data_IF_539254258715
#
_entry.id   IF_539254258715
#
_cell.length_a   1.000
_cell.length_b   1.000
_cell.length_c   1.000
_cell.angle_alpha   90.00
_cell.angle_beta   90.00
_cell.angle_gamma   90.00
#
_symmetry.space_group_name_H-M   'P 1'
#
loop_
_entity.id
_entity.type
_entity.pdbx_description
1 polymer ?
#
# COMPACT_ATOMS: atom_id res chain seq x y z
N UNK A 1 42.29 -10.86 46.22
CA UNK A 1 41.64 -12.03 46.03
C UNK A 1 40.25 -11.02 45.50
N UNK A 2 39.51 -10.14 46.03
CA UNK A 2 38.20 -9.28 46.23
C UNK A 2 38.46 -8.02 44.89
N UNK A 3 39.21 -8.17 44.18
CA UNK A 3 39.29 -7.32 42.97
C UNK A 3 39.29 -7.86 41.73
N UNK A 4 39.82 -9.26 41.83
CA UNK A 4 40.09 -9.64 40.96
C UNK A 4 38.43 -11.00 40.47
N UNK A 5 37.68 -10.67 41.56
CA UNK A 5 36.11 -11.48 41.51
C UNK A 5 35.23 -10.01 40.73
N UNK A 6 35.83 -9.08 41.41
CA UNK A 6 35.16 -8.03 40.81
C UNK A 6 35.05 -7.94 39.00
N UNK A 7 36.40 -8.13 38.67
CA UNK A 7 36.70 -7.92 37.08
C UNK A 7 36.13 -8.91 36.37
N UNK A 8 35.66 -10.47 37.10
CA UNK A 8 35.15 -11.30 36.53
C UNK A 8 33.76 -10.99 36.18
N UNK A 9 33.13 -10.57 37.52
CA UNK A 9 31.65 -10.55 37.02
C UNK A 9 31.91 -8.92 36.37
N UNK A 10 32.50 -8.17 36.14
CA UNK A 10 32.21 -7.56 35.27
C UNK A 10 32.41 -7.69 33.81
N UNK A 11 32.88 -8.33 33.55
CA UNK A 11 33.52 -9.36 32.29
C UNK A 11 32.22 -9.90 31.94
N UNK A 12 31.79 -10.83 32.97
CA UNK A 12 30.58 -11.56 32.05
C UNK A 12 29.32 -10.74 32.23
N UNK A 13 29.29 -9.66 32.96
CA UNK A 13 28.18 -9.05 32.84
C UNK A 13 27.94 -8.17 31.37
N UNK A 14 29.55 -7.85 30.96
CA UNK A 14 29.32 -7.25 29.85
C UNK A 14 29.05 -7.95 28.48
N UNK A 15 29.60 -9.28 29.01
CA UNK A 15 29.40 -10.27 27.72
C UNK A 15 27.96 -10.71 27.26
N UNK A 16 26.99 -10.65 28.62
CA UNK A 16 25.93 -10.58 28.64
C UNK A 16 24.86 -9.54 27.81
N UNK A 17 25.51 -9.24 28.35
CA UNK A 17 24.67 -7.36 27.87
C UNK A 17 25.26 -7.39 26.37
N UNK A 18 26.36 -7.68 25.61
CA UNK A 18 26.90 -7.77 24.68
C UNK A 18 25.78 -9.07 23.57
N UNK A 19 26.10 -10.18 24.77
CA UNK A 19 24.94 -11.08 24.04
C UNK A 19 23.45 -11.12 23.82
N UNK A 20 22.88 -10.07 24.84
CA UNK A 20 21.46 -9.66 24.81
C UNK A 20 21.34 -8.49 23.94
N UNK A 21 21.98 -7.36 23.45
CA UNK A 21 21.76 -6.56 22.40
C UNK A 21 22.25 -7.07 21.29
N UNK A 22 23.06 -7.99 20.69
CA UNK A 22 22.96 -8.83 19.47
C UNK A 22 21.84 -9.90 19.51
N UNK A 23 21.41 -10.81 20.52
CA UNK A 23 20.08 -11.81 20.39
C UNK A 23 19.12 -10.89 20.19
N UNK A 24 19.36 -9.50 20.45
CA UNK A 24 17.78 -8.79 20.07
C UNK A 24 18.08 -8.12 18.27
N UNK A 25 17.58 -9.19 17.47
CA UNK A 25 17.04 -8.86 15.54
C UNK A 25 16.40 -7.85 15.96
N UNK A 26 16.86 -6.97 15.54
CA UNK A 26 16.07 -5.61 14.88
C UNK A 26 14.50 -6.09 14.65
N UNK A 27 13.54 -5.64 15.18
CA UNK A 27 11.79 -6.43 14.90
C UNK A 27 11.91 -5.67 13.36
N UNK A 28 11.81 -6.28 12.51
CA UNK A 28 11.48 -6.00 11.09
C UNK A 28 9.98 -5.73 11.07
N UNK A 29 9.43 -4.33 10.53
CA UNK A 29 8.41 -4.02 11.26
C UNK A 29 7.32 -4.40 9.67
N UNK A 30 6.41 -4.63 9.35
CA UNK A 30 5.37 -4.57 8.69
C UNK A 30 5.81 -4.11 7.27
N UNK A 31 5.72 -2.84 7.48
CA UNK A 31 6.44 -1.86 6.57
C UNK A 31 7.49 -2.12 5.86
N UNK A 32 8.63 -2.43 6.75
CA UNK A 32 9.94 -2.93 5.96
C UNK A 32 9.79 -4.43 4.95
N UNK A 33 8.69 -5.10 5.56
CA UNK A 33 8.68 -6.58 5.22
C UNK A 33 7.99 -6.16 4.05
N UNK A 34 6.93 -5.31 3.66
CA UNK A 34 6.38 -4.90 2.54
C UNK A 34 7.47 -4.18 1.46
N UNK A 35 8.01 -3.46 2.27
CA UNK A 35 9.30 -2.85 0.96
C UNK A 35 10.74 -3.60 0.89
N UNK A 36 10.70 -5.25 1.67
CA UNK A 36 11.73 -5.89 0.93
C UNK A 36 10.93 -6.93 -0.14
N UNK A 37 9.27 -6.74 -0.14
CA UNK A 37 8.66 -7.67 -1.35
C UNK A 37 8.18 -8.98 0.00
N UNK A 38 8.25 -9.05 1.00
CA UNK A 38 7.46 -10.12 2.10
C UNK A 38 6.65 -9.71 2.68
N UNK A 39 5.69 -10.43 1.83
CA UNK A 39 4.51 -9.97 1.98
C UNK A 39 3.62 -10.76 2.63
N UNK A 40 3.59 -12.45 2.94
CA UNK A 40 3.25 -13.04 3.81
C UNK A 40 4.05 -12.90 4.27
N UNK A 41 5.39 -12.26 5.54
CA UNK A 41 5.99 -12.26 6.60
C UNK A 41 5.24 -10.84 6.89
N UNK A 42 5.07 -10.07 6.10
CA UNK A 42 4.54 -8.87 6.36
C UNK A 42 2.98 -8.80 7.07
N UNK A 43 2.19 -9.65 6.72
CA UNK A 43 1.03 -10.19 7.27
C UNK A 43 1.11 -10.83 8.30
N UNK A 44 2.06 -11.57 8.92
CA UNK A 44 2.17 -12.24 9.94
C UNK A 44 2.78 -11.37 11.00
N UNK A 45 3.96 -9.85 10.69
CA UNK A 45 4.37 -9.37 11.44
C UNK A 45 3.44 -8.13 11.92
N UNK A 46 2.18 -8.12 11.26
CA UNK A 46 1.21 -7.21 11.24
C UNK A 46 -0.06 -8.00 12.21
N UNK A 47 -0.01 -8.71 13.01
CA UNK A 47 -1.01 -9.33 13.17
C UNK A 47 -1.74 -8.29 14.69
N UNK A 48 -0.97 -7.19 15.19
CA UNK A 48 -1.47 -6.15 16.05
C UNK A 48 -2.03 -4.46 14.95
N UNK A 49 -1.41 -4.85 14.05
CA UNK A 49 -1.13 -3.15 13.15
C UNK A 49 -2.17 -3.93 11.86
N UNK A 50 -3.53 -3.45 12.25
CA UNK A 50 -4.57 -3.73 11.19
C UNK A 50 -4.35 -3.21 10.12
N UNK A 51 -3.65 -1.74 9.98
CA UNK A 51 -3.49 -1.30 8.55
C UNK A 51 -2.56 -1.90 7.68
N UNK A 52 -1.27 -2.31 8.81
CA UNK A 52 -0.18 -2.46 7.88
C UNK A 52 -0.60 -3.72 6.70
N UNK A 53 -1.20 -4.87 8.00
CA UNK A 53 -1.77 -5.95 7.59
C UNK A 53 -2.52 -6.33 6.70
N UNK A 54 -3.27 -4.81 6.28
CA UNK A 54 -4.59 -5.16 5.12
C UNK A 54 -3.73 -4.63 4.03
N UNK A 55 -2.57 -3.88 3.82
CA UNK A 55 -1.72 -3.34 2.65
C UNK A 55 -0.94 -4.84 1.63
N UNK A 56 -0.55 -5.25 3.18
CA UNK A 56 0.10 -6.96 2.29
C UNK A 56 -0.91 -7.61 1.75
N UNK A 57 -2.12 -7.63 2.65
CA UNK A 57 -3.23 -8.52 1.89
C UNK A 57 -3.45 -8.03 0.35
N UNK A 58 -3.66 -7.04 0.34
CA UNK A 58 -4.02 -6.26 -0.80
C UNK A 58 -3.08 -6.75 -2.01
N UNK A 59 -1.93 -6.62 -1.35
CA UNK A 59 -0.17 -6.93 -2.26
C UNK A 59 -0.48 -8.30 -2.40
N UNK A 60 -0.91 -9.32 -2.19
CA UNK A 60 -1.22 -10.78 -2.24
C UNK A 60 -2.38 -10.86 -2.90
N UNK A 61 -3.52 -9.95 -2.92
CA UNK A 61 -4.79 -10.44 -3.73
C UNK A 61 -6.12 -10.69 -3.16
N UNK A 62 -5.39 -10.47 -1.69
CA UNK A 62 -6.27 -10.95 -0.65
C UNK A 62 -7.78 -10.01 -0.45
N UNK A 63 -7.87 -9.65 -1.17
CA UNK A 63 -9.02 -8.44 -0.76
C UNK A 63 -9.98 -8.55 0.18
N UNK A 64 -10.60 -9.81 0.50
CA UNK A 64 -11.70 -9.83 1.13
C UNK A 64 -11.22 -9.75 2.62
N UNK A 65 -9.85 -10.28 2.99
CA UNK A 65 -9.60 -10.50 4.08
C UNK A 65 -8.67 -9.05 4.51
N UNK A 66 -8.06 -8.38 3.34
CA UNK A 66 -7.89 -6.69 3.66
C UNK A 66 -8.95 -5.94 3.93
N UNK A 67 -10.46 -6.33 3.37
CA UNK A 67 -11.45 -5.52 4.06
C UNK A 67 -11.64 -5.48 5.47
N UNK A 68 -11.75 -6.96 5.89
CA UNK A 68 -11.76 -7.64 6.94
C UNK A 68 -10.73 -6.42 8.21
N UNK A 69 -9.31 -6.46 7.73
CA UNK A 69 -8.10 -6.22 8.62
C UNK A 69 -8.58 -4.61 8.72
N UNK A 70 -9.08 -3.87 7.32
CA UNK A 70 -8.98 -2.23 7.38
C UNK A 70 -10.30 -2.03 8.33
N UNK A 71 -11.12 -2.68 8.30
CA UNK A 71 -12.66 -2.43 9.04
C UNK A 71 -12.01 -2.80 10.58
N UNK A 72 -11.12 -3.08 11.20
CA UNK A 72 -10.06 -3.11 12.58
C UNK A 72 -9.83 -1.96 12.57
N UNK A 73 -9.05 -1.43 11.77
CA UNK A 73 -8.54 0.03 12.10
C UNK A 73 -9.37 1.23 12.38
N UNK A 74 -8.32 1.99 12.89
CA UNK A 74 -9.38 3.64 13.63
C UNK A 74 -8.51 4.45 12.41
N UNK A 75 -7.46 4.10 11.09
CA UNK A 75 -6.58 4.88 10.45
C UNK A 75 -7.41 5.25 9.74
N UNK A 76 -8.07 6.60 9.07
CA UNK A 76 -8.68 7.19 8.48
C UNK A 76 -8.21 6.45 6.87
N UNK A 77 -7.10 6.41 6.50
CA UNK A 77 -6.51 5.59 5.24
C UNK A 77 -6.94 4.12 5.08
N UNK A 78 -7.77 3.59 5.68
CA UNK A 78 -8.60 2.68 6.28
C UNK A 78 -9.85 2.39 5.29
N UNK A 79 -10.48 3.57 5.09
CA UNK A 79 -11.91 3.85 3.90
C UNK A 79 -11.76 3.57 2.74
N UNK A 80 -9.94 4.62 2.26
CA UNK A 80 -10.00 4.39 0.89
C UNK A 80 -9.46 3.03 0.87
N UNK A 81 -8.67 2.07 1.48
CA UNK A 81 -8.10 0.95 1.40
C UNK A 81 -9.53 -0.31 1.41
N UNK A 82 -10.64 -0.36 2.13
CA UNK A 82 -11.95 -0.92 1.89
C UNK A 82 -12.42 -0.36 0.64
N UNK A 83 -12.50 0.85 0.10
CA UNK A 83 -13.30 0.88 -1.34
C UNK A 83 -12.59 0.56 -2.63
N UNK A 84 -11.58 0.44 -2.65
CA UNK A 84 -10.11 0.15 -3.28
C UNK A 84 -10.17 -1.50 -3.25
N UNK A 85 -10.19 -2.15 -2.45
CA UNK A 85 -10.61 -3.64 -2.50
C UNK A 85 -11.82 -3.80 -2.40
N UNK A 86 -13.00 -3.45 -2.92
CA UNK A 86 -14.50 -3.64 -3.17
C UNK A 86 -14.30 -3.21 -4.47
N UNK A 87 -13.37 -2.37 -5.44
CA UNK A 87 -13.58 -1.82 -6.01
C UNK A 87 -12.65 -3.73 -7.11
N UNK A 88 -11.42 -4.05 -6.79
CA UNK A 88 -11.10 -4.62 -7.36
C UNK A 88 -11.58 -5.98 -7.02
N UNK A 89 -13.03 -6.15 -6.26
CA UNK A 89 -13.67 -7.53 -6.54
C UNK A 89 -14.69 -7.27 -7.47
N UNK A 90 -15.03 -6.25 -7.51
CA UNK A 90 -16.17 -5.93 -8.76
C UNK A 90 -17.56 -6.22 -7.94
N UNK A 91 -17.40 -5.72 -6.67
CA UNK A 91 -18.76 -5.76 -5.81
C UNK A 91 -19.02 -4.60 -4.73
N UNK A 92 -20.15 -4.41 -4.53
CA UNK A 92 -20.41 -3.28 -3.29
C UNK A 92 -20.14 -2.06 -4.04
N UNK A 93 -19.88 -2.17 -5.38
CA UNK A 93 -19.28 -0.66 -5.56
C UNK A 93 -20.16 0.99 -5.73
N UNK A 94 -20.99 0.71 -4.81
CA UNK A 94 -22.05 1.99 -4.51
C UNK A 94 -21.65 2.17 -3.85
N UNK A 95 -20.84 1.39 -2.39
CA UNK A 95 -20.25 1.37 -1.01
C UNK A 95 -18.86 2.12 -1.58
N UNK A 96 -18.40 1.47 -2.13
CA UNK A 96 -16.35 1.79 -2.41
C UNK A 96 -16.82 3.67 -3.27
N UNK A 97 -17.63 3.96 -3.82
CA UNK A 97 -18.02 5.31 -4.38
C UNK A 97 -18.22 5.92 -3.70
N UNK A 98 -19.20 5.33 -2.37
CA UNK A 98 -19.41 6.41 -1.00
C UNK A 98 -18.24 6.59 -0.15
N UNK A 99 -17.55 5.17 -0.03
CA UNK A 99 -16.11 5.52 0.84
C UNK A 99 -14.94 6.56 0.40
N UNK A 100 -15.05 6.53 -0.82
CA UNK A 100 -14.08 7.18 -1.64
C UNK A 100 -13.92 8.90 -1.91
N UNK A 101 -15.85 9.00 -2.11
CA UNK A 101 -16.10 10.38 -1.53
C UNK A 101 -15.92 11.12 -0.53
N UNK A 102 -16.12 10.19 0.79
CA UNK A 102 -15.93 10.29 1.62
C UNK A 102 -14.77 10.84 2.42
N UNK A 103 -13.91 10.12 1.81
CA UNK A 103 -12.24 10.17 1.65
C UNK A 103 -11.61 11.33 1.22
N UNK A 104 -11.97 11.79 0.11
CA UNK A 104 -11.90 12.84 -0.97
C UNK A 104 -12.12 14.42 0.09
N UNK A 105 -13.07 13.98 0.15
CA UNK A 105 -14.13 15.45 0.83
C UNK A 105 -12.95 15.43 2.49
N UNK A 106 -12.74 14.87 3.24
CA UNK A 106 -11.50 14.84 4.54
C UNK A 106 -10.17 15.11 3.91
N UNK A 107 -9.95 14.58 2.84
CA UNK A 107 -8.41 15.04 2.82
C UNK A 107 -8.24 15.65 1.39
N UNK A 108 -8.81 16.71 1.35
CA UNK A 108 -8.09 17.70 0.34
C UNK A 108 -6.82 18.18 -0.64
N UNK A 109 -5.71 17.44 0.44
CA UNK A 109 -4.17 18.04 -0.02
C UNK A 109 -4.08 16.93 -0.46
N UNK A 110 -4.53 15.69 -0.83
CA UNK A 110 -4.22 13.99 -1.57
C UNK A 110 -5.00 14.10 -2.48
N UNK A 111 -6.31 14.94 -3.11
CA UNK A 111 -7.16 14.85 -3.81
C UNK A 111 -7.28 14.05 -4.85
N UNK A 112 -5.54 14.11 -6.21
CA UNK A 112 -5.64 13.72 -7.13
C UNK A 112 -5.42 12.27 -7.15
N UNK A 113 -4.54 11.50 -5.88
CA UNK A 113 -4.37 10.02 -6.24
C UNK A 113 -5.81 9.54 -6.03
N UNK A 114 -6.71 10.38 -4.91
CA UNK A 114 -8.27 10.12 -4.35
C UNK A 114 -9.10 9.78 -5.43
N UNK A 115 -9.23 10.87 -6.49
CA UNK A 115 -9.24 11.06 -7.38
C UNK A 115 -9.70 9.95 -8.53
N UNK A 116 -8.23 9.53 -8.78
CA UNK A 116 -7.69 8.65 -9.79
C UNK A 116 -8.76 7.08 -9.08
N UNK A 117 -8.56 6.88 -7.84
CA UNK A 117 -9.34 5.89 -6.96
C UNK A 117 -10.62 5.89 -7.56
N UNK A 118 -11.34 6.80 -7.21
CA UNK A 118 -12.76 7.62 -7.98
C UNK A 118 -13.03 6.92 -9.41
N UNK A 119 -11.98 7.60 -10.07
CA UNK A 119 -12.07 7.19 -11.33
C UNK A 119 -12.21 5.77 -11.71
N UNK A 120 -11.39 4.88 -10.99
CA UNK A 120 -11.57 3.34 -11.36
C UNK A 120 -12.81 2.90 -10.92
N UNK A 121 -12.85 3.35 -9.60
CA UNK A 121 -14.54 3.02 -8.81
C UNK A 121 -15.81 2.92 -10.11
N UNK A 122 -15.92 4.57 -10.34
CA UNK A 122 -16.46 4.60 -11.72
C UNK A 122 -16.68 3.80 -12.63
N UNK A 123 -15.49 3.51 -13.20
CA UNK A 123 -15.00 2.69 -14.36
C UNK A 123 -15.35 1.12 -14.46
N UNK A 124 -15.31 0.49 -13.07
CA UNK A 124 -15.83 -0.39 -12.59
C UNK A 124 -17.46 -0.65 -12.44
N UNK A 125 -18.30 0.30 -11.97
CA UNK A 125 -19.30 0.31 -11.89
C UNK A 125 -20.09 0.72 -13.36
N UNK A 126 -19.08 0.87 -14.53
CA UNK A 126 -19.61 0.80 -16.05
C UNK A 126 -19.48 2.47 -15.96
N UNK A 127 -19.91 3.81 -15.47
CA UNK A 127 -20.01 5.24 -15.45
C UNK A 127 -18.80 5.73 -16.11
N UNK A 128 -18.77 5.26 -17.18
CA UNK A 128 -17.33 5.33 -17.95
C UNK A 128 -16.59 7.22 -18.68
N UNK A 129 -17.88 7.28 -18.85
CA UNK A 129 -17.73 8.93 -19.20
C UNK A 129 -16.85 9.69 -17.88
N UNK A 130 -17.53 9.75 -16.71
CA UNK A 130 -17.29 10.23 -15.58
C UNK A 130 -15.79 9.64 -15.04
N UNK A 131 -15.74 8.32 -15.09
CA UNK A 131 -14.60 8.11 -14.85
C UNK A 131 -13.36 8.37 -15.81
N UNK A 132 -13.37 8.62 -17.17
CA UNK A 132 -12.48 9.34 -18.20
C UNK A 132 -12.59 10.59 -17.92
N UNK A 133 -13.22 11.80 -17.74
CA UNK A 133 -13.54 12.97 -16.84
C UNK A 133 -12.74 13.47 -16.27
N UNK A 134 -12.77 12.77 -15.00
CA UNK A 134 -12.01 12.44 -13.99
C UNK A 134 -10.77 12.54 -14.40
N UNK A 135 -10.41 11.44 -14.90
CA UNK A 135 -8.80 10.67 -15.30
C UNK A 135 -8.49 11.82 -16.04
N UNK A 136 -9.32 12.74 -17.54
CA UNK A 136 -8.64 13.68 -18.32
C UNK A 136 -8.21 14.89 -17.20
N UNK A 137 -8.74 15.18 -16.20
CA UNK A 137 -8.63 16.48 -15.46
C UNK A 137 -7.47 16.15 -14.66
N UNK A 138 -7.27 15.24 -14.41
CA UNK A 138 -5.75 14.49 -13.25
C UNK A 138 -4.83 14.50 -13.56
N UNK A 139 -4.74 13.78 -15.11
CA UNK A 139 -3.59 12.85 -15.47
C UNK A 139 -2.24 13.73 -15.76
N UNK A 140 -2.39 15.00 -15.97
CA UNK A 140 -1.02 16.09 -16.24
C UNK A 140 -0.65 15.49 -14.76
N UNK A 141 -1.50 16.49 -13.66
CA UNK A 141 -0.65 16.66 -12.52
C UNK A 141 -0.17 14.98 -11.65
N UNK A 142 -0.72 14.02 -12.01
CA UNK A 142 -0.37 12.73 -11.91
C UNK A 142 0.90 12.30 -12.56
N UNK A 143 0.77 12.42 -13.78
CA UNK A 143 2.17 12.18 -13.99
C UNK A 143 3.70 12.75 -13.70
N UNK A 144 3.42 14.46 -13.70
CA UNK A 144 4.04 14.99 -12.66
C UNK A 144 4.61 14.70 -11.50
N UNK A 145 3.79 14.12 -10.94
CA UNK A 145 3.52 13.49 -9.38
C UNK A 145 4.73 12.36 -9.52
N UNK A 146 4.42 11.04 -10.10
CA UNK A 146 4.95 10.35 -10.47
C UNK A 146 6.32 10.21 -11.09
N UNK A 147 6.42 11.29 -11.81
CA UNK A 147 8.29 11.82 -12.67
C UNK A 147 8.88 12.39 -11.72
N UNK A 148 8.54 13.03 -10.31
CA UNK A 148 8.65 14.24 -9.70
C UNK A 148 8.95 13.94 -7.95
N UNK A 149 8.44 13.14 -7.76
CA UNK A 149 7.82 12.72 -6.40
C UNK A 149 7.97 11.07 -5.75
N UNK A 150 7.70 10.32 -6.69
CA UNK A 150 7.75 9.44 -6.80
C UNK A 150 8.79 8.30 -7.65
N UNK A 151 10.26 9.06 -7.65
CA UNK A 151 11.48 8.19 -8.38
C UNK A 151 11.78 6.77 -7.39
N UNK A 152 11.61 6.21 -6.76
CA UNK A 152 12.00 5.41 -5.88
C UNK A 152 10.64 4.79 -5.89
N UNK A 153 11.13 2.89 -6.26
CA UNK A 153 10.08 1.97 -6.23
C UNK A 153 9.40 1.73 -5.05
N UNK A 154 8.14 1.86 -4.67
CA UNK A 154 7.36 1.82 -3.93
C UNK A 154 6.32 0.76 -4.22
N UNK A 155 6.27 -0.77 -3.37
CA UNK A 155 4.94 -1.53 -3.78
C UNK A 155 3.77 -1.22 -2.95
N UNK A 156 3.69 -0.40 -2.49
CA UNK A 156 2.10 0.66 -2.06
C UNK A 156 1.57 1.03 -3.47
N UNK A 157 2.65 1.93 -3.87
CA UNK A 157 1.48 2.56 -5.06
C UNK A 157 1.48 1.79 -6.26
N UNK A 158 2.22 0.50 -6.17
CA UNK A 158 1.83 -0.69 -7.70
C UNK A 158 0.43 -0.81 -7.88
N UNK A 159 -0.39 -0.22 -7.14
CA UNK A 159 -1.62 -0.43 -7.36
C UNK A 159 -2.22 0.75 -7.57
N UNK A 160 -1.87 2.39 -7.76
CA UNK A 160 -1.92 3.39 -8.57
C UNK A 160 -1.33 3.19 -9.70
N UNK A 161 -0.54 2.61 -10.01
CA UNK A 161 0.30 2.55 -11.20
C UNK A 161 -1.28 1.88 -12.03
N UNK A 162 -1.80 0.63 -11.63
CA UNK A 162 -2.90 -0.18 -12.16
C UNK A 162 -4.06 0.35 -12.17
N UNK A 163 -4.27 1.12 -11.48
CA UNK A 163 -6.13 1.72 -11.42
C UNK A 163 -5.28 2.84 -12.53
N UNK A 164 -4.37 3.58 -12.87
CA UNK A 164 -4.09 4.38 -13.58
C UNK A 164 -3.82 4.01 -15.11
N UNK A 165 -3.37 2.51 -15.34
CA UNK A 165 -3.27 2.06 -16.30
C UNK A 165 -4.14 0.90 -16.93
N UNK A 166 -5.56 0.80 -16.40
CA UNK A 166 -6.55 0.48 -16.57
C UNK A 166 -7.71 1.75 -16.94
N UNK A 167 -7.53 3.17 -16.14
CA UNK A 167 -7.92 4.62 -17.15
C UNK A 167 -7.47 4.55 -18.60
N UNK A 168 -6.05 4.70 -18.50
CA UNK A 168 -5.76 4.94 -19.79
C UNK A 168 -5.78 4.13 -20.87
N UNK A 169 -6.15 2.81 -20.37
CA UNK A 169 -6.78 1.90 -21.53
C UNK A 169 -8.02 2.23 -21.91
N UNK A 170 -9.35 2.22 -20.94
CA UNK A 170 -10.26 2.93 -21.26
C UNK A 170 -10.56 3.96 -22.39
N UNK A 171 -9.54 4.61 -21.98
CA UNK A 171 -9.09 6.03 -22.62
C UNK A 171 -8.23 6.12 -24.18
N UNK A 172 -8.26 4.27 -24.86
CA UNK A 172 -7.55 4.43 -25.42
C UNK A 172 -6.28 4.28 -25.72
N UNK A 173 -5.33 4.93 -24.60
CA UNK A 173 -3.72 4.94 -24.33
C UNK A 173 -3.19 3.52 -24.12
N UNK A 174 -3.40 2.35 -25.18
CA UNK A 174 -2.12 1.66 -25.06
C UNK A 174 -1.10 1.23 -24.59
N UNK A 175 -0.48 2.21 -25.20
CA UNK A 175 0.72 2.48 -24.77
C UNK A 175 1.02 2.70 -23.72
N UNK A 176 0.41 3.67 -23.35
CA UNK A 176 0.56 4.07 -21.45
C UNK A 176 0.12 3.47 -20.85
N UNK A 177 -0.84 2.30 -21.21
CA UNK A 177 -1.10 1.39 -20.30
C UNK A 177 -0.58 0.30 -20.12
N UNK A 178 0.11 0.17 -20.95
CA UNK A 178 1.29 -1.28 -21.35
C UNK A 178 2.20 -1.00 -20.56
N UNK A 179 2.90 0.49 -20.40
CA UNK A 179 4.40 1.21 -19.59
C UNK A 179 4.11 1.39 -17.97
N UNK A 180 2.56 1.79 -17.58
CA UNK A 180 2.28 1.68 -16.10
C UNK A 180 1.78 0.24 -15.30
N UNK A 181 1.85 -0.50 -16.49
CA UNK A 181 1.53 -1.75 -15.60
C UNK A 181 3.13 -2.89 -15.75
N UNK A 182 4.05 -2.43 -16.53
CA UNK A 182 5.40 -2.66 -16.40
C UNK A 182 6.23 -2.26 -15.36
N UNK A 183 5.76 -0.85 -15.34
CA UNK A 183 5.99 -0.19 -13.89
C UNK A 183 5.69 -0.76 -12.78
N UNK A 184 4.31 -0.56 -12.19
CA UNK A 184 3.58 -1.78 -11.32
C UNK A 184 4.35 -2.84 -11.03
N UNK A 185 4.61 -3.97 -11.90
CA UNK A 185 5.11 -4.95 -12.01
C UNK A 185 6.51 -5.21 -11.52
N UNK A 186 7.47 -4.12 -11.62
CA UNK A 186 8.46 -4.08 -11.61
C UNK A 186 8.69 -3.12 -9.98
N UNK A 187 7.69 -2.20 -9.47
CA UNK A 187 7.73 -2.02 -7.65
C UNK A 187 6.86 -2.84 -7.17
N UNK A 188 6.22 -4.19 -7.72
CA UNK A 188 5.92 -4.80 -6.50
C UNK A 188 5.61 -6.43 -6.89
N UNK A 189 6.80 -6.91 -7.06
CA UNK A 189 6.98 -7.85 -7.85
C UNK A 189 6.94 -9.08 -7.09
N UNK A 190 6.05 -10.36 -7.02
CA UNK A 190 5.51 -11.28 -6.65
C UNK A 190 4.17 -10.93 -6.03
N UNK A 191 3.78 -9.43 -5.89
CA UNK A 191 2.41 -9.21 -5.77
C UNK A 191 1.36 -9.86 -6.90
N UNK A 192 0.16 -9.36 -6.63
CA UNK A 192 -1.14 -9.54 -7.68
C UNK A 192 -0.73 -8.19 -8.87
N UNK A 193 -0.03 -7.77 -8.83
CA UNK A 193 -0.06 -6.76 -9.71
C UNK A 193 1.44 -7.00 -10.29
N UNK A 194 2.14 -8.00 -10.14
CA UNK A 194 3.48 -8.03 -11.15
C UNK A 194 3.51 -10.08 -11.39
#
# INVERSE_FOLDING_TARGET
MLQLAIIVIALILIVWLAAWMFAQKPVTTAQQLIQQHRYDDAVAAAANDPLHRAEALKLLGRFEDAIASYRRSSDPAAQEGIALSLAHLGRDLAEAKRLMEETIALHPQIQEFQALGLAYILLKRGDRDDALRIYTDNIELLETRFRDDYTDPDPLLAETLVMFAALASAAGDASRATALRAKAAAWAPGSVWG
#
